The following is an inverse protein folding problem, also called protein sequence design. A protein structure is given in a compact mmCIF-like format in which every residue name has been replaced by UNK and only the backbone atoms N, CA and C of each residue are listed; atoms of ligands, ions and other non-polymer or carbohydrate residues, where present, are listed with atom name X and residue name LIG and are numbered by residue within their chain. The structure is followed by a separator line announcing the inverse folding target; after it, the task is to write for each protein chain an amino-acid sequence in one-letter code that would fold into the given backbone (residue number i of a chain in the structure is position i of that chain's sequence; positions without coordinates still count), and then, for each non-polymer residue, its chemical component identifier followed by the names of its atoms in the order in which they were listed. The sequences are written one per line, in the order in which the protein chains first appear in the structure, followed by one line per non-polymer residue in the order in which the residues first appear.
data_IF_832894092898
#
_entry.id   IF_832894092898
#
_cell.length_a   1.000
_cell.length_b   1.000
_cell.length_c   1.000
_cell.angle_alpha   90.00
_cell.angle_beta   90.00
_cell.angle_gamma   90.00
#
_symmetry.space_group_name_H-M   'P 1'
#
loop_
_entity.id
_entity.type
_entity.pdbx_description
1 polymer ?
#
# COMPACT_ATOMS: atom_id res chain seq x y z
N UNK A 1 -42.38 31.38 -39.48
CA UNK A 1 -41.70 30.77 -38.64
C UNK A 1 -41.29 31.07 -37.49
N UNK A 2 -41.41 31.00 -36.22
CA UNK A 2 -40.73 31.61 -35.41
C UNK A 2 -39.67 31.53 -35.07
N UNK A 3 -38.57 32.50 -34.96
CA UNK A 3 -37.32 31.99 -35.18
C UNK A 3 -37.21 31.87 -33.59
N UNK A 4 -36.04 30.54 -33.59
CA UNK A 4 -36.17 29.57 -32.20
C UNK A 4 -34.87 30.56 -31.46
N UNK A 5 -35.53 30.52 -30.24
CA UNK A 5 -34.57 31.17 -29.00
C UNK A 5 -33.11 30.26 -29.08
N UNK A 6 -32.07 31.63 -29.07
CA UNK A 6 -30.37 31.46 -29.12
C UNK A 6 -30.26 30.25 -27.78
N UNK A 7 -30.23 28.83 -28.20
CA UNK A 7 -29.94 28.19 -27.43
C UNK A 7 -31.07 26.87 -27.18
N UNK A 8 -31.90 26.75 -28.19
CA UNK A 8 -32.73 25.72 -28.24
C UNK A 8 -31.88 24.27 -29.27
N UNK A 9 -31.12 24.71 -29.81
CA UNK A 9 -30.49 23.67 -30.55
C UNK A 9 -31.27 23.00 -32.22
N UNK A 10 -30.28 22.66 -32.97
CA UNK A 10 -30.78 22.64 -34.34
C UNK A 10 -30.61 21.21 -35.27
N UNK A 11 -31.94 20.71 -35.69
CA UNK A 11 -31.67 19.07 -36.16
C UNK A 11 -31.95 19.69 -37.85
N UNK A 12 -31.19 18.56 -38.60
CA UNK A 12 -30.81 18.64 -39.67
C UNK A 12 -30.15 17.36 -40.41
N UNK A 13 -31.54 16.62 -40.95
CA UNK A 13 -31.21 15.47 -42.00
C UNK A 13 -29.79 15.48 -42.70
N UNK A 14 -28.85 14.35 -42.77
CA UNK A 14 -27.68 14.54 -43.18
C UNK A 14 -28.16 13.30 -44.80
N UNK A 15 -26.92 13.92 -45.78
CA UNK A 15 -26.95 12.95 -47.26
C UNK A 15 -27.28 11.52 -46.87
N UNK A 16 -26.69 10.82 -45.84
CA UNK A 16 -26.84 9.52 -45.48
C UNK A 16 -28.16 8.74 -44.84
N UNK A 17 -29.14 9.84 -44.82
CA UNK A 17 -30.60 9.89 -44.48
C UNK A 17 -30.31 9.66 -42.54
N UNK A 18 -29.09 9.84 -42.26
CA UNK A 18 -29.10 10.12 -40.50
C UNK A 18 -29.25 12.01 -40.34
N UNK A 19 -30.08 11.65 -38.91
CA UNK A 19 -30.10 13.37 -38.36
C UNK A 19 -29.11 13.71 -37.31
N UNK A 20 -28.54 15.07 -37.29
CA UNK A 20 -27.71 15.45 -36.82
C UNK A 20 -28.77 16.53 -35.93
N UNK A 21 -28.08 16.80 -35.11
CA UNK A 21 -28.56 17.49 -33.53
C UNK A 21 -27.31 18.22 -33.32
N UNK A 22 -27.66 19.74 -32.65
CA UNK A 22 -26.29 20.65 -32.43
C UNK A 22 -26.98 21.17 -31.76
N UNK A 23 -26.57 21.35 -29.95
CA UNK A 23 -26.64 22.18 -29.03
C UNK A 23 -25.64 22.60 -28.28
N UNK A 24 -25.98 23.85 -27.75
CA UNK A 24 -24.95 24.87 -27.18
C UNK A 24 -24.73 24.00 -25.57
N UNK A 25 -23.58 23.46 -24.96
CA UNK A 25 -23.58 23.31 -23.74
C UNK A 25 -22.18 23.73 -23.49
N UNK A 26 -22.17 23.66 -21.98
CA UNK A 26 -21.29 24.16 -20.99
C UNK A 26 -20.20 23.25 -20.75
N UNK A 27 -18.84 22.98 -20.86
CA UNK A 27 -17.58 21.69 -21.13
C UNK A 27 -16.85 21.98 -19.57
N UNK A 28 -16.85 20.95 -19.33
CA UNK A 28 -16.16 20.48 -18.40
C UNK A 28 -14.44 21.95 -18.19
N UNK A 29 -13.78 22.54 -18.73
CA UNK A 29 -12.90 23.49 -18.82
C UNK A 29 -13.93 24.87 -18.94
N UNK A 30 -15.08 24.88 -18.74
CA UNK A 30 -15.97 26.10 -18.22
C UNK A 30 -16.08 26.69 -20.05
N UNK A 31 -15.66 26.60 -21.21
CA UNK A 31 -16.27 26.43 -22.12
C UNK A 31 -17.42 26.57 -22.37
N UNK A 32 -18.16 27.74 -23.41
CA UNK A 32 -19.54 27.30 -24.25
C UNK A 32 -18.75 26.31 -25.22
N UNK A 33 -19.87 24.82 -25.75
CA UNK A 33 -19.42 24.53 -27.39
C UNK A 33 -20.11 23.96 -27.46
N UNK A 34 -20.49 23.99 -29.40
CA UNK A 34 -21.64 23.31 -29.57
C UNK A 34 -21.41 22.04 -29.87
N UNK A 35 -21.83 21.31 -29.17
CA UNK A 35 -21.60 19.70 -29.69
C UNK A 35 -22.87 19.10 -30.43
N UNK A 36 -22.16 18.48 -31.21
CA UNK A 36 -23.09 17.29 -32.29
C UNK A 36 -23.40 15.98 -31.65
N UNK A 37 -25.07 15.43 -31.94
CA UNK A 37 -25.22 14.59 -31.53
C UNK A 37 -26.10 13.65 -32.74
N UNK A 38 -26.60 12.46 -32.91
CA UNK A 38 -26.83 11.80 -34.00
C UNK A 38 -27.91 11.17 -33.65
N UNK A 39 -28.86 10.85 -34.51
CA UNK A 39 -29.61 9.79 -34.45
C UNK A 39 -30.12 9.40 -36.15
N UNK A 40 -30.67 7.97 -35.96
CA UNK A 40 -31.23 6.86 -37.00
C UNK A 40 -32.92 7.62 -37.59
N UNK A 41 -33.03 8.44 -36.52
CA UNK A 41 -34.65 9.13 -36.71
C UNK A 41 -34.47 10.57 -36.16
N UNK A 42 -35.40 11.37 -36.30
CA UNK A 42 -35.57 12.83 -35.64
C UNK A 42 -35.88 12.71 -34.52
N UNK A 43 -36.43 11.72 -33.96
CA UNK A 43 -36.79 11.96 -32.71
C UNK A 43 -35.36 11.43 -31.46
N UNK A 44 -34.83 10.49 -32.40
CA UNK A 44 -33.44 10.28 -32.03
C UNK A 44 -32.55 11.33 -31.37
N UNK A 45 -32.36 11.82 -32.19
CA UNK A 45 -31.27 12.79 -32.77
C UNK A 45 -31.89 14.35 -31.33
N UNK A 46 -33.27 14.74 -31.76
CA UNK A 46 -34.19 15.18 -30.30
C UNK A 46 -34.30 14.57 -29.03
N UNK A 47 -34.63 13.72 -28.63
CA UNK A 47 -34.24 13.15 -27.36
C UNK A 47 -32.79 13.25 -26.79
N UNK A 48 -31.58 13.12 -27.54
CA UNK A 48 -29.97 13.43 -27.08
C UNK A 48 -30.01 14.69 -27.03
N UNK A 49 -30.42 15.50 -27.94
CA UNK A 49 -30.56 17.31 -27.55
C UNK A 49 -31.33 17.58 -26.00
N UNK A 50 -32.48 16.97 -25.83
CA UNK A 50 -33.36 17.54 -24.65
C UNK A 50 -32.61 16.85 -23.86
N UNK A 51 -31.77 15.62 -23.50
CA UNK A 51 -30.90 15.17 -22.70
C UNK A 51 -29.97 16.32 -21.96
N UNK A 52 -29.13 16.73 -23.45
CA UNK A 52 -28.07 17.80 -23.14
C UNK A 52 -28.42 18.53 -22.37
N UNK A 53 -29.93 19.58 -22.91
CA UNK A 53 -30.01 20.65 -22.64
C UNK A 53 -30.51 20.13 -20.94
N UNK A 54 -31.02 19.30 -20.93
CA UNK A 54 -31.35 19.10 -19.21
C UNK A 54 -30.39 19.04 -18.16
N UNK A 55 -29.30 18.20 -18.62
CA UNK A 55 -28.17 18.35 -17.94
C UNK A 55 -27.59 19.54 -17.92
N UNK A 56 -27.41 20.17 -18.90
CA UNK A 56 -27.05 21.62 -18.66
C UNK A 56 -27.90 22.91 -17.70
N UNK A 57 -28.92 22.44 -17.78
CA UNK A 57 -29.80 23.41 -17.30
C UNK A 57 -30.17 22.53 -15.60
N UNK A 58 -29.30 21.61 -15.27
CA UNK A 58 -28.94 21.05 -14.10
C UNK A 58 -27.69 21.20 -13.48
N UNK A 59 -26.49 22.09 -13.88
CA UNK A 59 -25.23 22.66 -14.22
C UNK A 59 -24.40 21.44 -14.33
N UNK A 60 -25.01 20.29 -14.92
CA UNK A 60 -23.90 19.02 -15.77
C UNK A 60 -22.97 19.22 -16.68
N UNK A 61 -21.49 19.79 -16.06
CA UNK A 61 -21.02 20.33 -17.48
C UNK A 61 -20.62 19.01 -18.24
N UNK A 62 -20.27 19.56 -19.88
CA UNK A 62 -20.36 18.17 -20.75
C UNK A 62 -18.64 17.86 -20.52
N UNK A 63 -17.90 16.82 -20.61
CA UNK A 63 -16.68 16.26 -21.09
C UNK A 63 -16.00 16.48 -22.08
N UNK A 64 -15.30 17.67 -21.91
CA UNK A 64 -14.19 17.71 -23.52
C UNK A 64 -12.99 17.44 -23.91
N UNK A 65 -12.82 16.71 -22.94
CA UNK A 65 -11.50 15.96 -22.68
C UNK A 65 -11.60 14.42 -23.81
N UNK A 66 -10.37 14.41 -24.73
CA UNK A 66 -10.07 13.42 -25.55
C UNK A 66 -8.86 12.76 -25.12
N UNK A 67 -8.49 12.80 -23.83
CA UNK A 67 -7.44 12.12 -23.53
C UNK A 67 -7.32 11.06 -23.29
N UNK A 68 -6.37 9.59 -23.44
CA UNK A 68 -6.04 8.21 -23.28
C UNK A 68 -6.31 8.46 -21.32
N UNK A 69 -6.77 7.38 -21.20
CA UNK A 69 -6.05 7.25 -19.60
C UNK A 69 -4.68 6.91 -19.62
N UNK A 70 -3.76 6.24 -20.02
CA UNK A 70 -2.87 6.27 -20.14
C UNK A 70 -1.91 7.82 -19.56
N UNK A 71 -2.40 8.63 -21.21
CA UNK A 71 -2.18 10.18 -20.76
C UNK A 71 -1.98 10.49 -19.45
N UNK A 72 -3.86 11.25 -19.09
CA UNK A 72 -4.09 10.56 -18.00
C UNK A 72 -3.19 10.39 -16.50
N UNK A 73 -3.16 9.16 -16.66
CA UNK A 73 -2.47 8.64 -15.54
C UNK A 73 -0.87 8.76 -15.13
N UNK A 74 -0.37 9.05 -16.58
CA UNK A 74 1.31 9.85 -16.90
C UNK A 74 1.14 11.05 -16.09
N UNK A 75 0.37 12.01 -16.30
CA UNK A 75 -0.15 13.06 -15.77
C UNK A 75 -0.20 13.48 -14.02
N UNK A 76 -1.51 12.37 -13.50
CA UNK A 76 -2.03 11.86 -12.57
C UNK A 76 -0.47 12.03 -11.71
N UNK A 77 0.22 10.78 -12.24
CA UNK A 77 1.34 10.57 -11.14
C UNK A 77 2.42 11.76 -10.93
N UNK A 78 2.51 12.66 -11.79
CA UNK A 78 3.76 13.21 -12.06
C UNK A 78 3.28 14.82 -11.29
N UNK A 79 2.31 15.38 -12.05
CA UNK A 79 2.03 16.22 -11.42
C UNK A 79 1.04 16.67 -9.92
N UNK A 80 0.47 15.01 -9.79
CA UNK A 80 -0.44 15.16 -8.59
C UNK A 80 0.17 14.01 -7.33
N UNK A 81 0.39 12.89 -7.36
CA UNK A 81 1.12 11.97 -7.34
C UNK A 81 2.50 12.42 -6.19
N UNK A 82 3.36 12.75 -7.31
CA UNK A 82 4.76 13.07 -7.06
C UNK A 82 4.48 14.13 -5.77
N UNK A 83 4.48 15.24 -6.81
CA UNK A 83 4.04 16.56 -5.56
C UNK A 83 3.71 16.15 -3.86
N UNK A 84 2.29 15.65 -3.91
CA UNK A 84 1.61 15.38 -3.19
C UNK A 84 1.60 13.91 -1.49
N UNK A 85 2.15 12.96 -2.46
CA UNK A 85 2.81 11.63 -1.74
C UNK A 85 4.30 11.55 -1.65
N UNK A 86 4.34 10.66 -0.74
CA UNK A 86 6.11 10.38 0.02
C UNK A 86 6.49 9.13 -1.24
N UNK A 87 7.62 9.12 -1.45
CA UNK A 87 8.15 8.62 -2.91
C UNK A 87 7.61 7.31 -3.33
N UNK A 88 7.82 6.29 -1.74
CA UNK A 88 7.23 4.99 -2.06
C UNK A 88 6.07 5.13 -2.18
N UNK A 89 5.15 5.73 -2.06
CA UNK A 89 3.89 5.68 -2.24
C UNK A 89 3.82 5.80 -4.05
N UNK A 90 4.67 6.59 -4.52
CA UNK A 90 4.49 7.17 -5.88
C UNK A 90 4.73 5.88 -6.58
N UNK A 91 5.92 4.88 -6.56
CA UNK A 91 6.70 3.94 -6.85
C UNK A 91 5.53 3.10 -6.95
N UNK A 92 5.22 2.68 -5.82
CA UNK A 92 3.51 1.80 -5.73
C UNK A 92 2.59 1.94 -6.77
N UNK A 93 2.06 3.49 -7.33
CA UNK A 93 1.30 3.76 -7.68
C UNK A 93 1.76 3.51 -9.36
N UNK A 94 3.20 4.43 -9.71
CA UNK A 94 3.63 4.06 -11.21
C UNK A 94 4.07 2.56 -11.28
N UNK A 95 4.44 1.81 -10.09
CA UNK A 95 4.85 0.46 -10.63
C UNK A 95 3.29 -0.01 -11.09
N UNK A 96 2.32 0.09 -10.28
CA UNK A 96 0.59 -0.44 -10.84
C UNK A 96 0.29 0.03 -12.18
N UNK A 97 0.51 1.60 -12.36
CA UNK A 97 -0.12 2.05 -13.61
C UNK A 97 0.98 1.77 -15.39
N UNK A 98 2.27 1.73 -14.47
CA UNK A 98 3.17 0.98 -15.72
C UNK A 98 3.17 -0.48 -16.24
N UNK A 99 2.62 -1.49 -15.25
CA UNK A 99 2.45 -2.82 -15.14
C UNK A 99 1.39 -3.28 -15.96
N UNK A 100 0.09 -2.93 -14.84
CA UNK A 100 -0.90 -3.04 -14.93
C UNK A 100 -1.93 -2.54 -15.62
N UNK A 101 -2.15 -0.90 -15.35
CA UNK A 101 -3.25 -0.20 -15.93
C UNK A 101 -3.37 0.26 -17.39
N UNK A 102 -1.90 0.77 -17.93
CA UNK A 102 -1.71 1.20 -19.22
C UNK A 102 -1.79 0.25 -19.91
N UNK A 103 -0.91 -0.91 -19.84
CA UNK A 103 -1.03 -2.27 -20.69
C UNK A 103 -2.74 -2.81 -20.40
N UNK A 104 -3.39 -2.66 -19.91
CA UNK A 104 -4.71 -2.97 -19.64
C UNK A 104 -6.35 -2.40 -20.47
N UNK A 105 -6.22 -0.88 -19.99
CA UNK A 105 -6.99 -0.22 -20.34
C UNK A 105 -6.20 1.59 -20.60
N UNK A 106 -5.26 1.74 -20.93
CA UNK A 106 -4.44 2.84 -21.09
C UNK A 106 -5.00 3.37 -22.69
N UNK A 107 -5.15 2.47 -23.81
CA UNK A 107 -5.66 3.31 -24.83
C UNK A 107 -6.93 3.23 -24.99
N UNK A 108 -7.84 3.03 -23.61
CA UNK A 108 -9.43 3.90 -23.56
C UNK A 108 -9.64 5.46 -23.52
N UNK A 109 -10.15 5.81 -23.86
CA UNK A 109 -10.38 7.19 -23.41
C UNK A 109 -10.67 7.37 -22.05
N UNK A 110 -10.71 8.68 -21.29
CA UNK A 110 -10.92 8.62 -19.64
C UNK A 110 -12.43 8.50 -19.72
N UNK A 111 -12.97 9.72 -20.44
CA UNK A 111 -14.51 10.09 -20.69
C UNK A 111 -15.14 8.82 -20.85
N UNK A 112 -14.99 7.78 -21.90
CA UNK A 112 -15.57 6.24 -22.50
C UNK A 112 -15.46 5.42 -21.54
N UNK A 113 -14.33 5.06 -20.29
CA UNK A 113 -14.46 3.88 -19.80
C UNK A 113 -15.89 3.64 -19.28
N UNK A 114 -16.10 2.42 -19.50
CA UNK A 114 -17.48 2.25 -18.46
C UNK A 114 -16.88 1.12 -17.19
N UNK A 115 -17.73 0.72 -16.28
CA UNK A 115 -17.76 0.10 -15.31
C UNK A 115 -17.86 -1.55 -15.67
N UNK A 116 -18.30 -1.88 -16.59
CA UNK A 116 -18.48 -3.35 -16.87
C UNK A 116 -17.23 -3.60 -17.69
N UNK A 117 -16.39 -2.35 -18.55
CA UNK A 117 -15.09 -2.69 -19.11
C UNK A 117 -13.99 -3.10 -17.99
N UNK A 118 -13.81 -1.99 -16.63
CA UNK A 118 -13.08 -2.30 -15.39
C UNK A 118 -13.02 -3.63 -15.40
N UNK A 119 -14.59 -4.44 -14.82
CA UNK A 119 -14.88 -5.42 -14.43
C UNK A 119 -14.77 -6.36 -14.95
N UNK A 120 -14.87 -6.88 -16.36
CA UNK A 120 -14.08 -7.57 -17.26
C UNK A 120 -12.56 -8.03 -17.38
N UNK A 121 -11.71 -6.68 -17.38
CA UNK A 121 -10.53 -6.48 -17.68
C UNK A 121 -9.95 -6.68 -16.14
N UNK A 122 -10.79 -5.96 -14.70
CA UNK A 122 -10.12 -6.70 -13.81
C UNK A 122 -10.19 -8.35 -13.70
N UNK A 123 -11.34 -9.01 -14.00
CA UNK A 123 -11.70 -10.57 -13.92
C UNK A 123 -10.39 -11.33 -14.37
N UNK A 124 -10.26 -10.52 -15.93
CA UNK A 124 -8.55 -11.59 -16.45
C UNK A 124 -7.93 -11.01 -16.07
N UNK A 125 -7.42 -10.57 -15.37
CA UNK A 125 -6.60 -9.54 -14.34
C UNK A 125 -5.77 -10.98 -13.12
N UNK A 126 -7.17 -11.19 -12.58
CA UNK A 126 -7.42 -12.10 -11.54
C UNK A 126 -6.95 -13.78 -11.58
N UNK A 127 -7.05 -13.89 -13.35
CA UNK A 127 -6.93 -15.55 -13.74
C UNK A 127 -6.14 -15.61 -14.30
N UNK A 128 -5.78 -14.21 -15.03
CA UNK A 128 -4.38 -14.52 -16.09
C UNK A 128 -3.36 -15.35 -15.32
N UNK A 129 -2.43 -15.83 -16.11
CA UNK A 129 -1.12 -16.52 -15.58
C UNK A 129 -0.10 -15.72 -16.39
N UNK A 130 1.26 -15.41 -15.12
CA UNK A 130 1.55 -14.31 -15.14
C UNK A 130 3.14 -14.83 -16.25
N UNK A 131 2.88 -16.39 -16.02
CA UNK A 131 4.35 -16.98 -17.05
C UNK A 131 3.99 -16.76 -18.70
N UNK A 132 2.65 -16.96 -18.52
CA UNK A 132 2.28 -17.46 -20.14
C UNK A 132 2.11 -15.16 -20.51
N UNK A 133 1.50 -14.89 -19.86
CA UNK A 133 1.48 -13.41 -20.05
C UNK A 133 2.64 -12.96 -20.33
N UNK A 134 3.96 -13.07 -20.00
CA UNK A 134 5.27 -12.59 -20.04
C UNK A 134 6.30 -13.15 -20.78
N UNK A 135 5.56 -14.54 -21.14
CA UNK A 135 6.63 -15.39 -21.81
C UNK A 135 7.93 -16.10 -20.86
N UNK A 136 7.55 -15.88 -19.46
CA UNK A 136 8.83 -15.98 -18.57
C UNK A 136 9.04 -17.64 -18.86
N UNK A 137 8.47 -18.55 -19.25
CA UNK A 137 8.96 -19.92 -19.68
C UNK A 137 9.53 -20.27 -20.64
N UNK A 138 9.75 -19.35 -22.02
CA UNK A 138 10.59 -19.26 -22.74
C UNK A 138 12.22 -19.35 -22.44
N UNK A 139 12.48 -18.77 -21.45
CA UNK A 139 13.82 -18.61 -21.10
C UNK A 139 14.45 -19.45 -19.73
N UNK A 140 13.63 -20.42 -19.36
CA UNK A 140 13.35 -21.58 -18.48
C UNK A 140 14.62 -22.67 -19.15
N UNK A 141 15.88 -23.15 -18.50
CA UNK A 141 16.22 -24.04 -19.01
C UNK A 141 15.65 -25.29 -19.35
N UNK A 142 14.75 -25.46 -17.94
CA UNK A 142 13.30 -26.70 -18.35
C UNK A 142 12.08 -25.95 -18.37
N UNK A 143 11.63 -25.72 -19.87
CA UNK A 143 10.24 -24.94 -19.50
C UNK A 143 9.16 -26.47 -18.51
N UNK A 144 8.16 -25.49 -18.02
CA UNK A 144 7.19 -25.96 -17.19
C UNK A 144 5.80 -25.06 -17.39
N UNK A 145 5.46 -24.34 -17.80
CA UNK A 145 4.79 -23.56 -18.06
C UNK A 145 4.06 -23.54 -20.12
N UNK A 146 4.38 -22.64 -20.57
CA UNK A 146 3.37 -22.31 -22.02
C UNK A 146 4.42 -22.25 -22.85
N UNK A 147 5.65 -22.70 -22.36
CA UNK A 147 6.56 -23.41 -23.48
C UNK A 147 6.54 -25.32 -23.09
N UNK A 148 6.24 -25.36 -22.22
CA UNK A 148 5.86 -27.19 -22.20
C UNK A 148 4.16 -27.48 -22.40
N UNK A 149 3.27 -26.69 -22.97
CA UNK A 149 2.22 -26.96 -23.75
C UNK A 149 1.03 -27.20 -21.98
N UNK A 150 1.66 -27.19 -21.25
CA UNK A 150 0.46 -26.92 -20.22
C UNK A 150 0.54 -25.48 -18.92
N UNK A 151 -0.13 -25.00 -18.58
CA UNK A 151 -0.60 -23.70 -17.86
C UNK A 151 -0.16 -23.48 -16.67
N UNK A 152 1.09 -23.38 -15.79
CA UNK A 152 1.53 -22.88 -14.61
C UNK A 152 0.34 -22.61 -13.33
N UNK A 153 -0.43 -21.93 -14.09
CA UNK A 153 -2.02 -21.27 -13.40
C UNK A 153 -1.45 -20.07 -12.25
N UNK A 154 0.14 -19.51 -12.54
CA UNK A 154 0.69 -18.60 -11.71
C UNK A 154 -0.09 -17.30 -11.80
N UNK A 155 -1.35 -16.85 -11.06
CA UNK A 155 -1.68 -15.49 -10.92
C UNK A 155 -1.25 -14.63 -10.33
N UNK A 156 -2.20 -13.39 -10.22
CA UNK A 156 -1.75 -11.99 -9.41
C UNK A 156 -2.50 -12.60 -7.88
N UNK A 157 -1.54 -12.12 -7.06
CA UNK A 157 -2.71 -12.12 -5.23
C UNK A 157 -3.58 -11.33 -5.03
N UNK A 158 -4.87 -11.93 -4.80
CA UNK A 158 -5.80 -11.22 -4.38
C UNK A 158 -5.82 -9.68 -3.86
N UNK A 159 -4.56 -9.51 -2.91
CA UNK A 159 -4.35 -8.32 -2.62
C UNK A 159 -3.83 -7.09 -3.97
N UNK A 160 -2.75 -7.91 -4.70
CA UNK A 160 -2.55 -7.05 -5.67
C UNK A 160 -3.74 -6.82 -6.95
N UNK A 161 -4.55 -7.74 -7.41
CA UNK A 161 -5.65 -7.10 -7.80
C UNK A 161 -6.44 -6.16 -7.58
N UNK A 162 -6.79 -5.95 -6.07
CA UNK A 162 -6.67 -4.56 -5.14
C UNK A 162 -6.45 -3.74 -5.09
N UNK A 163 -5.51 -3.54 -5.36
CA UNK A 163 -4.02 -2.64 -4.89
C UNK A 163 -3.75 -1.85 -6.87
N UNK A 164 -4.11 -2.97 -7.62
CA UNK A 164 -4.65 -2.11 -8.80
C UNK A 164 -6.06 -1.55 -9.27
N UNK A 165 -6.81 -1.86 -8.58
CA UNK A 165 -8.03 -1.00 -8.72
C UNK A 165 -8.36 0.12 -7.69
N UNK A 166 -7.52 -0.07 -6.72
CA UNK A 166 -7.55 1.31 -5.50
C UNK A 166 -7.30 2.71 -6.32
N UNK A 167 -5.67 1.85 -6.87
CA UNK A 167 -5.18 3.23 -7.72
C UNK A 167 -5.92 3.60 -8.77
N UNK A 168 -6.64 2.59 -9.58
CA UNK A 168 -7.38 3.54 -10.52
C UNK A 168 -8.88 4.47 -10.10
N UNK A 169 -9.17 3.63 -9.07
CA UNK A 169 -9.90 4.35 -8.27
C UNK A 169 -9.43 5.66 -7.94
N UNK A 170 -8.39 5.88 -7.39
CA UNK A 170 -7.83 6.85 -6.92
C UNK A 170 -7.52 8.05 -7.91
N UNK A 171 -6.90 7.52 -8.63
CA UNK A 171 -6.94 8.59 -10.10
C UNK A 171 -7.92 8.77 -10.92
N UNK A 172 -8.82 8.33 -10.86
CA UNK A 172 -10.96 8.75 -11.58
C UNK A 172 -11.08 9.84 -10.52
N UNK A 173 -11.32 9.46 -9.30
CA UNK A 173 -11.67 10.33 -8.30
C UNK A 173 -10.90 11.83 -8.34
N UNK A 174 -9.05 11.55 -8.85
CA UNK A 174 -8.96 13.01 -9.14
C UNK A 174 -9.22 13.67 -10.47
N UNK A 175 -9.40 12.62 -11.45
CA UNK A 175 -9.86 12.94 -12.65
C UNK A 175 -11.36 13.86 -12.54
N UNK A 176 -12.60 13.44 -11.38
CA UNK A 176 -13.42 13.81 -11.37
C UNK A 176 -13.16 15.44 -10.74
N UNK A 177 -12.17 15.46 -9.96
CA UNK A 177 -11.81 16.96 -8.97
C UNK A 177 -11.72 17.84 -9.69
N UNK A 178 -10.52 17.36 -10.97
CA UNK A 178 -10.36 18.22 -12.03
C UNK A 178 -11.13 18.08 -13.56
N UNK A 179 -12.42 17.99 -13.01
CA UNK A 179 -13.70 17.87 -13.98
C UNK A 179 -13.26 17.32 -15.09
N UNK A 180 -12.42 16.52 -15.54
CA UNK A 180 -12.18 16.14 -16.86
C UNK A 180 -12.96 14.82 -16.94
N UNK A 181 -13.98 14.40 -15.62
CA UNK A 181 -14.69 13.36 -16.02
C UNK A 181 -15.96 13.33 -14.90
N UNK A 182 -17.34 13.66 -15.50
CA UNK A 182 -18.80 13.41 -14.64
C UNK A 182 -18.53 12.63 -13.01
N UNK A 183 -18.16 11.19 -13.59
CA UNK A 183 -18.12 10.32 -12.77
C UNK A 183 -16.95 9.17 -12.28
N UNK A 184 -16.80 8.71 -11.48
CA UNK A 184 -15.54 7.89 -11.00
C UNK A 184 -16.39 6.29 -11.55
N UNK A 185 -16.20 5.65 -12.30
CA UNK A 185 -16.68 4.14 -12.93
C UNK A 185 -15.81 3.28 -12.08
N UNK A 186 -14.76 3.54 -11.74
CA UNK A 186 -13.95 2.41 -10.85
C UNK A 186 -14.79 1.76 -9.18
N UNK A 187 -15.19 2.94 -8.88
CA UNK A 187 -16.46 2.97 -7.48
C UNK A 187 -17.47 1.90 -7.54
N UNK A 188 -17.99 1.73 -9.07
CA UNK A 188 -19.20 0.93 -9.52
C UNK A 188 -18.39 -0.62 -9.35
N UNK A 189 -17.11 -1.00 -9.41
CA UNK A 189 -16.80 -1.95 -9.43
C UNK A 189 -16.39 -2.68 -8.10
N UNK A 190 -17.22 -4.08 -7.58
CA UNK A 190 -16.81 -4.26 -6.47
C UNK A 190 -15.74 -5.28 -6.99
N UNK A 191 -15.02 -5.47 -5.18
CA UNK A 191 -13.24 -6.62 -5.39
C UNK A 191 -13.82 -6.60 -3.81
N UNK A 192 -13.66 -8.25 -4.05
CA UNK A 192 -14.26 -9.14 -2.31
C UNK A 192 -13.08 -8.82 -2.05
N UNK A 193 -12.82 -8.19 -0.66
CA UNK A 193 -11.76 -8.47 0.53
C UNK A 193 -11.13 -9.91 1.14
N UNK A 194 -10.26 -9.97 0.69
CA UNK A 194 -9.46 -11.03 1.02
C UNK A 194 -9.52 -11.42 2.71
N UNK A 195 -10.57 -12.58 3.23
CA UNK A 195 -10.05 -13.55 4.62
C UNK A 195 -8.39 -13.55 4.67
N UNK A 196 -7.82 -12.62 5.64
CA UNK A 196 -6.67 -13.08 6.38
C UNK A 196 -6.79 -13.78 7.54
N UNK A 197 -6.40 -15.16 7.39
CA UNK A 197 -6.36 -15.96 8.34
C UNK A 197 -5.49 -15.31 9.40
N UNK A 198 -6.19 -14.69 10.79
CA UNK A 198 -5.32 -14.12 11.55
C UNK A 198 -4.64 -14.97 12.58
N UNK A 199 -3.28 -15.47 11.63
CA UNK A 199 -2.76 -16.83 12.37
C UNK A 199 -0.78 -17.11 11.94
N UNK A 200 -0.32 -16.63 12.28
CA UNK A 200 1.06 -16.83 12.26
C UNK A 200 1.96 -15.94 13.20
N UNK A 201 2.19 -15.61 14.56
CA UNK A 201 2.50 -15.51 15.54
C UNK A 201 3.32 -16.67 16.10
N UNK A 202 4.79 -16.26 16.45
CA UNK A 202 5.34 -16.92 17.40
C UNK A 202 4.44 -17.51 18.94
N UNK A 203 4.80 -18.62 19.19
CA UNK A 203 4.60 -18.91 20.61
C UNK A 203 5.50 -18.37 21.57
N UNK A 204 5.13 -18.84 22.63
CA UNK A 204 6.42 -18.09 23.35
C UNK A 204 7.88 -19.43 23.47
N UNK A 205 7.62 -20.60 23.06
CA UNK A 205 8.27 -21.26 23.47
C UNK A 205 9.52 -21.48 21.49
N UNK A 206 8.48 -20.94 20.73
CA UNK A 206 9.43 -20.50 19.76
C UNK A 206 10.01 -19.48 19.78
N UNK A 207 9.64 -18.16 20.70
CA UNK A 207 9.80 -16.86 20.54
C UNK A 207 11.40 -16.91 21.43
N UNK A 208 11.47 -17.71 22.60
CA UNK A 208 12.74 -18.54 23.37
C UNK A 208 13.72 -19.32 22.64
N UNK A 209 13.41 -20.07 21.23
CA UNK A 209 14.38 -20.83 20.71
C UNK A 209 14.91 -19.98 19.74
N UNK A 210 14.13 -18.78 19.09
CA UNK A 210 15.06 -18.11 18.66
C UNK A 210 15.81 -17.30 18.76
N UNK A 211 16.00 -16.09 19.93
CA UNK A 211 16.31 -15.54 20.76
C UNK A 211 17.83 -16.29 21.12
N UNK A 212 17.71 -17.72 21.98
CA UNK A 212 18.79 -18.81 22.15
C UNK A 212 19.68 -19.19 20.45
N UNK A 213 19.13 -19.88 19.82
CA UNK A 213 19.64 -19.84 18.49
C UNK A 213 20.31 -18.29 17.85
N UNK A 214 20.12 -17.50 17.87
CA UNK A 214 20.23 -16.39 17.43
C UNK A 214 21.29 -15.59 18.43
N UNK A 215 22.19 -16.19 19.59
CA UNK A 215 22.56 -15.41 20.22
C UNK A 215 23.88 -15.40 19.98
N UNK A 216 24.63 -15.59 19.03
CA UNK A 216 26.19 -15.40 18.55
C UNK A 216 25.29 -15.19 17.21
N UNK A 217 24.47 -14.83 16.50
CA UNK A 217 24.77 -13.62 15.59
C UNK A 217 24.73 -12.39 15.61
N UNK A 218 25.39 -12.07 14.49
CA UNK A 218 26.29 -10.53 14.66
C UNK A 218 24.70 -9.44 14.57
N UNK A 219 23.59 -10.14 14.23
CA UNK A 219 22.45 -9.42 14.02
C UNK A 219 21.47 -9.83 15.55
N UNK A 220 21.96 -10.45 16.16
CA UNK A 220 21.18 -10.76 17.99
C UNK A 220 19.97 -9.67 18.10
N UNK A 221 20.81 -8.92 18.36
CA UNK A 221 20.13 -7.82 19.13
C UNK A 221 18.85 -7.01 18.30
N UNK A 222 19.11 -7.21 16.90
CA UNK A 222 17.98 -7.02 16.03
C UNK A 222 16.63 -7.42 16.06
N UNK A 223 17.25 -8.65 16.09
CA UNK A 223 16.13 -10.04 16.55
C UNK A 223 15.24 -9.51 18.04
N UNK A 224 16.15 -9.19 18.53
CA UNK A 224 15.41 -9.21 20.18
C UNK A 224 14.48 -8.13 20.23
N UNK A 225 15.00 -6.56 19.25
CA UNK A 225 14.06 -5.61 19.34
C UNK A 225 12.98 -5.70 18.69
N UNK A 226 13.42 -6.60 17.37
CA UNK A 226 11.59 -6.97 16.75
C UNK A 226 10.96 -7.34 17.41
N UNK A 227 11.10 -8.92 18.23
CA UNK A 227 10.77 -9.36 18.95
C UNK A 227 10.18 -9.22 20.55
N UNK A 228 10.79 -8.42 20.90
CA UNK A 228 10.55 -8.22 22.37
C UNK A 228 9.75 -6.49 22.72
N UNK A 229 10.49 -5.57 21.56
CA UNK A 229 10.07 -3.83 21.19
C UNK A 229 9.01 -4.13 19.81
N UNK A 230 8.59 -4.94 19.27
CA UNK A 230 7.65 -5.47 18.34
C UNK A 230 8.17 -3.96 16.82
N UNK A 231 9.21 -3.59 17.15
CA UNK A 231 9.73 -2.88 16.11
C UNK A 231 9.84 -3.01 14.91
N UNK A 232 9.15 -1.84 13.77
CA UNK A 232 9.07 -2.34 12.71
C UNK A 232 10.90 -2.17 11.85
N UNK A 233 11.23 -3.10 10.92
CA UNK A 233 12.28 -3.17 10.49
C UNK A 233 12.54 -2.36 9.80
N UNK A 234 12.19 -0.93 9.01
CA UNK A 234 12.82 0.22 9.06
C UNK A 234 12.83 1.21 10.00
N UNK A 235 12.78 1.06 11.17
CA UNK A 235 12.65 1.47 12.70
C UNK A 235 14.02 1.22 13.06
N UNK A 236 14.09 -0.09 13.01
CA UNK A 236 14.89 -1.12 13.49
C UNK A 236 16.11 -0.51 12.84
N UNK A 237 16.33 -0.68 11.14
CA UNK A 237 17.92 -0.22 10.70
C UNK A 237 17.55 1.41 10.49
N UNK A 238 16.80 2.25 11.00
CA UNK A 238 16.97 3.74 11.52
C UNK A 238 17.46 4.05 12.62
N UNK A 239 17.57 3.07 13.71
CA UNK A 239 17.70 3.31 15.37
C UNK A 239 19.59 3.53 14.75
N UNK A 240 19.31 4.83 16.19
CA UNK A 240 20.61 5.31 16.27
C UNK A 240 20.61 5.15 17.71
N UNK A 241 22.17 5.12 17.90
CA UNK A 241 22.98 5.14 19.50
C UNK A 241 22.46 6.40 20.43
N UNK A 242 22.41 7.54 19.80
CA UNK A 242 21.78 8.97 20.64
C UNK A 242 20.21 8.42 20.85
N UNK A 243 19.59 7.78 20.48
CA UNK A 243 17.95 7.59 20.83
C UNK A 243 18.31 6.30 21.83
N UNK A 244 19.19 6.17 22.08
CA UNK A 244 19.20 4.88 23.11
C UNK A 244 19.95 5.65 24.67
N UNK A 245 18.81 5.55 25.43
CA UNK A 245 19.30 6.42 26.99
C UNK A 245 19.48 4.89 27.77
N UNK A 246 20.64 4.77 28.06
CA UNK A 246 20.98 3.38 29.10
C UNK A 246 20.44 3.76 30.65
N UNK A 247 20.82 5.19 30.69
CA UNK A 247 20.74 5.17 32.34
C UNK A 247 18.83 5.63 32.49
N UNK A 248 18.39 6.04 31.48
CA UNK A 248 17.47 6.18 32.02
C UNK A 248 16.20 4.72 31.59
N UNK A 249 16.89 4.32 31.02
CA UNK A 249 15.98 2.86 30.50
C UNK A 249 15.18 3.23 29.65
N UNK A 250 14.76 3.95 28.28
CA UNK A 250 14.28 4.46 27.79
C UNK A 250 14.83 3.98 26.31
N UNK A 251 13.94 3.78 25.28
CA UNK A 251 14.95 4.13 24.10
C UNK A 251 13.32 4.59 22.99
N UNK A 252 13.86 5.67 22.15
CA UNK A 252 12.84 6.95 21.03
C UNK A 252 12.82 6.32 19.77
N UNK A 253 12.04 5.82 19.10
CA UNK A 253 11.91 5.49 17.96
C UNK A 253 11.51 7.21 17.28
N UNK A 254 11.75 7.70 16.39
CA UNK A 254 11.55 8.95 15.81
C UNK A 254 12.26 8.82 14.20
N UNK A 255 13.05 7.83 13.97
CA UNK A 255 13.71 7.81 12.38
C UNK A 255 13.41 6.57 11.71
N UNK A 256 13.18 6.24 10.64
CA UNK A 256 13.22 5.15 9.72
C UNK A 256 14.05 4.85 8.26
N UNK A 257 14.70 4.06 8.13
CA UNK A 257 15.77 3.88 7.19
C UNK A 257 14.76 3.38 5.89
N UNK A 258 14.66 4.31 4.73
CA UNK A 258 13.28 3.57 3.85
C UNK A 258 14.73 3.89 2.57
N UNK A 259 14.07 3.14 1.14
CA UNK A 259 14.34 3.19 -0.07
C UNK A 259 13.83 4.52 -0.83
N UNK A 260 14.19 5.61 -0.95
CA UNK A 260 14.09 6.65 -1.36
C UNK A 260 14.65 7.18 -2.93
N UNK A 261 14.20 6.92 -4.01
CA UNK A 261 14.54 7.37 -5.81
C UNK A 261 15.45 6.11 -5.86
N UNK A 262 15.81 5.06 -5.53
CA UNK A 262 16.98 4.41 -5.52
C UNK A 262 18.11 4.57 -4.27
N UNK A 263 18.21 5.29 -3.81
CA UNK A 263 19.15 5.24 -2.18
C UNK A 263 18.47 5.27 -0.83
N UNK A 264 19.44 4.47 0.22
CA UNK A 264 19.04 4.83 1.84
C UNK A 264 18.80 5.93 2.36
N UNK A 265 17.80 6.53 2.81
CA UNK A 265 17.56 7.73 3.37
C UNK A 265 16.80 7.58 4.79
N UNK A 266 17.12 7.85 5.75
CA UNK A 266 16.66 8.16 7.09
C UNK A 266 15.06 8.90 7.02
N UNK A 267 14.26 8.44 7.34
CA UNK A 267 13.04 9.56 6.77
C UNK A 267 12.42 9.33 8.11
N UNK A 268 11.83 10.83 8.59
CA UNK A 268 11.11 11.12 9.86
C UNK A 268 9.66 10.36 9.69
N UNK A 269 9.33 9.68 10.74
CA UNK A 269 7.30 9.39 10.79
C UNK A 269 6.47 10.19 9.98
N UNK A 270 5.55 9.65 9.71
CA UNK A 270 4.49 10.77 8.95
C UNK A 270 3.75 11.69 9.55
N UNK A 271 3.50 11.42 10.92
CA UNK A 271 2.88 12.03 11.78
C UNK A 271 3.73 12.26 13.68
N UNK A 272 3.92 13.43 13.84
CA UNK A 272 4.33 13.51 15.43
C UNK A 272 4.19 12.14 16.48
N UNK A 273 2.64 11.38 16.56
CA UNK A 273 2.16 10.05 16.73
C UNK A 273 2.83 9.28 17.02
N UNK A 274 3.41 8.75 15.77
CA UNK A 274 4.50 7.85 15.52
C UNK A 274 5.68 8.01 15.96
N UNK A 275 6.08 8.97 16.75
CA UNK A 275 7.45 8.81 17.31
C UNK A 275 7.06 8.95 19.16
N UNK A 276 8.12 7.86 19.46
CA UNK A 276 7.42 7.39 20.51
C UNK A 276 8.49 6.61 21.50
N UNK A 277 8.45 7.07 22.69
CA UNK A 277 10.16 6.39 23.76
C UNK A 277 9.01 5.37 24.57
N UNK A 278 9.47 4.23 24.53
CA UNK A 278 9.40 2.85 25.31
C UNK A 278 10.32 3.03 25.92
N UNK A 279 10.33 1.99 27.56
CA UNK A 279 10.68 1.73 28.30
C UNK A 279 11.68 0.85 27.37
N UNK A 280 13.50 0.55 28.02
CA UNK A 280 14.12 -0.40 27.85
C UNK A 280 13.96 -1.57 28.65
N UNK A 281 13.43 -2.65 28.72
CA UNK A 281 13.75 -3.95 29.22
C UNK A 281 15.17 -4.71 29.69
N UNK A 282 15.60 -4.95 30.37
CA UNK A 282 16.94 -5.95 31.19
C UNK A 282 17.52 -6.77 29.86
N UNK A 283 16.60 -7.84 29.21
CA UNK A 283 16.75 -8.32 28.27
C UNK A 283 17.49 -7.13 26.76
N UNK A 284 16.67 -5.96 26.44
CA UNK A 284 17.05 -5.18 25.46
C UNK A 284 18.60 -4.63 25.71
N UNK A 285 18.63 -4.33 27.17
CA UNK A 285 19.80 -3.63 27.32
C UNK A 285 20.94 -4.06 27.50
N UNK A 286 21.15 -5.57 27.81
CA UNK A 286 21.43 -6.53 27.77
C UNK A 286 22.36 -6.64 26.04
N UNK A 287 21.21 -6.90 25.25
CA UNK A 287 21.53 -7.79 23.99
C UNK A 287 22.18 -6.08 23.01
N UNK A 288 21.72 -4.72 23.71
CA UNK A 288 22.21 -3.69 23.09
C UNK A 288 24.00 -3.63 23.53
N UNK A 289 24.11 -3.53 24.64
CA UNK A 289 25.00 -3.85 25.50
C UNK A 289 26.64 -4.01 24.70
N UNK A 290 25.69 -5.64 24.41
CA UNK A 290 26.73 -6.56 23.39
C UNK A 290 26.78 -6.46 21.79
N UNK A 291 25.87 -5.63 21.69
CA UNK A 291 25.74 -5.67 19.99
C UNK A 291 26.47 -3.87 19.97
N UNK A 292 27.03 -3.13 21.00
CA UNK A 292 27.89 -2.33 20.99
C UNK A 292 29.08 -2.56 21.33
N UNK A 293 29.65 -3.32 22.18
CA UNK A 293 30.83 -4.11 21.95
C UNK A 293 31.30 -4.52 20.66
N UNK A 294 30.66 -5.30 20.26
CA UNK A 294 30.85 -5.87 18.53
C UNK A 294 31.31 -4.74 17.30
N UNK A 295 30.38 -3.71 17.54
CA UNK A 295 30.14 -2.91 16.66
C UNK A 295 31.80 -2.24 16.90
N UNK A 296 31.93 -1.96 17.54
CA UNK A 296 32.84 -0.91 18.41
C UNK A 296 34.62 -2.11 17.53
N UNK A 297 34.39 -3.18 18.19
CA UNK A 297 35.48 -4.70 17.33
C UNK A 297 35.52 -4.13 16.19
N UNK A 298 33.94 -4.57 15.41
CA UNK A 298 34.34 -4.11 13.64
C UNK A 298 34.53 -2.62 13.73
N UNK A 299 34.45 -1.77 14.28
CA UNK A 299 34.78 -0.29 13.90
C UNK A 299 36.54 -0.30 13.73
N UNK A 300 37.29 -0.63 14.95
CA UNK A 300 38.43 -1.04 15.28
C UNK A 300 39.10 -2.00 13.86
N UNK A 301 38.63 -3.07 13.80
CA UNK A 301 38.93 -4.13 12.34
C UNK A 301 38.62 -3.45 10.85
N UNK A 302 37.57 -2.64 10.60
CA UNK A 302 37.30 -1.86 9.70
C UNK A 302 38.68 -0.88 9.52
N UNK A 303 39.07 0.02 11.02
CA UNK A 303 39.88 1.05 10.53
C UNK A 303 39.69 2.24 9.67
N UNK A 304 40.23 2.97 8.67
CA UNK A 304 40.06 3.89 7.44
C UNK A 304 38.58 3.38 6.88
N UNK A 305 38.49 2.31 6.62
CA UNK A 305 36.86 2.10 5.78
C UNK A 305 35.42 2.03 6.79
N UNK A 306 35.77 2.49 7.78
CA UNK A 306 34.50 2.82 8.90
C UNK A 306 34.15 3.98 8.49
N UNK A 307 32.72 4.13 7.99
CA UNK A 307 31.95 4.98 7.50
C UNK A 307 31.06 5.67 8.90
N UNK A 308 31.30 6.64 9.96
CA UNK A 308 30.43 7.20 10.91
C UNK A 308 28.93 7.93 10.50
N UNK A 309 27.94 6.92 11.25
CA UNK A 309 26.72 6.97 10.60
C UNK A 309 25.72 7.19 12.09
N UNK A 310 26.44 6.70 13.20
CA UNK A 310 25.67 6.88 14.74
C UNK A 310 24.67 5.64 14.71
N UNK A 311 24.38 4.77 13.72
CA UNK A 311 23.43 4.23 13.74
C UNK A 311 23.77 2.95 14.31
N UNK A 312 22.91 2.26 15.15
CA UNK A 312 22.50 0.84 16.22
C UNK A 312 23.36 -0.32 14.83
N UNK A 313 22.55 -0.45 13.99
CA UNK A 313 22.87 -1.39 12.86
C UNK A 313 23.31 -1.10 11.76
N UNK A 314 24.42 -1.14 11.38
CA UNK A 314 25.66 -1.63 10.16
C UNK A 314 25.89 -2.73 9.54
N UNK A 315 26.78 -2.14 8.45
CA UNK A 315 27.20 -3.01 7.70
C UNK A 315 28.48 -2.95 8.96
N UNK A 316 29.44 -4.07 8.26
CA UNK A 316 30.80 -3.89 8.50
C UNK A 316 31.31 -2.83 8.64
N UNK A 317 31.61 -1.80 7.92
CA UNK A 317 31.90 -1.09 7.18
C UNK A 317 31.74 0.46 7.98
N UNK A 318 30.56 0.11 8.76
CA UNK A 318 29.80 1.79 9.68
C UNK A 318 28.67 1.92 8.25
N UNK A 319 28.50 1.62 7.13
CA UNK A 319 27.37 2.08 6.49
C UNK A 319 25.69 1.42 6.50
N UNK A 320 24.92 2.41 6.46
CA UNK A 320 23.49 1.52 6.58
C UNK A 320 23.12 0.07 5.96
N UNK A 321 22.68 -0.76 6.62
CA UNK A 321 22.15 -1.79 6.20
C UNK A 321 21.25 -1.94 5.19
N UNK A 322 21.34 -2.23 4.09
CA UNK A 322 20.25 -2.61 2.89
C UNK A 322 19.01 -3.66 3.69
N UNK A 323 17.95 -3.41 3.50
CA UNK A 323 16.97 -3.81 4.49
C UNK A 323 16.58 -5.17 3.90
N UNK A 324 17.10 -5.52 2.46
CA UNK A 324 17.08 -6.70 1.71
C UNK A 324 17.99 -7.71 2.36
N UNK A 325 19.06 -7.23 2.56
CA UNK A 325 20.34 -7.67 3.32
C UNK A 325 19.68 -8.63 4.14
N UNK A 326 18.84 -7.80 5.27
CA UNK A 326 18.46 -8.83 6.33
C UNK A 326 18.08 -10.28 5.95
N UNK A 327 17.63 -10.38 4.94
CA UNK A 327 16.80 -11.68 4.06
C UNK A 327 18.04 -12.65 4.42
N UNK A 328 19.27 -12.16 4.35
CA UNK A 328 20.58 -13.28 4.12
C UNK A 328 20.75 -14.05 5.29
N UNK A 329 20.60 -13.09 6.49
CA UNK A 329 20.79 -13.24 7.90
C UNK A 329 19.19 -14.07 8.36
N UNK A 330 18.23 -13.69 8.26
CA UNK A 330 16.85 -14.11 8.41
C UNK A 330 16.93 -15.82 8.02
N UNK A 331 16.73 -15.72 6.83
CA UNK A 331 16.49 -17.06 6.08
C UNK A 331 16.95 -18.60 6.31
N UNK A 332 18.32 -18.47 6.62
CA UNK A 332 18.99 -19.32 7.42
C UNK A 332 18.52 -19.75 8.58
N UNK A 333 18.66 -18.77 9.47
CA UNK A 333 18.15 -18.74 10.79
C UNK A 333 15.81 -19.54 10.78
N UNK A 334 15.60 -18.54 9.77
CA UNK A 334 14.06 -19.34 10.09
C UNK A 334 14.19 -20.80 9.78
N UNK A 335 14.95 -21.36 8.74
CA UNK A 335 14.70 -22.73 7.78
C UNK A 335 15.61 -23.70 9.08
N UNK A 336 16.55 -22.83 9.57
CA UNK A 336 17.55 -24.06 10.55
C UNK A 336 16.47 -24.17 12.33
N UNK A 337 15.26 -23.42 12.01
CA UNK A 337 14.01 -23.86 13.12
C UNK A 337 13.19 -24.09 12.80
N UNK A 338 12.92 -24.23 11.57
CA UNK A 338 11.67 -24.86 10.78
C UNK A 338 10.59 -23.89 11.04
N UNK A 339 11.21 -22.26 11.12
CA UNK A 339 9.21 -21.51 11.53
C UNK A 339 8.84 -20.83 9.88
N UNK A 340 8.30 -20.95 9.47
CA UNK A 340 7.51 -20.26 8.56
C UNK A 340 6.85 -18.97 9.07
N UNK A 341 7.67 -17.57 9.09
CA UNK A 341 7.46 -16.96 9.51
C UNK A 341 8.55 -15.39 9.08
N UNK A 342 7.86 -14.71 8.00
CA UNK A 342 8.77 -13.74 7.92
C UNK A 342 9.67 -12.47 8.42
N UNK A 343 10.36 -12.16 8.50
CA UNK A 343 11.30 -11.22 9.51
C UNK A 343 9.73 -9.91 9.77
N UNK A 344 9.12 -9.59 9.27
CA UNK A 344 8.32 -8.38 9.60
C UNK A 344 6.93 -9.19 10.45
N UNK A 345 7.09 -10.37 10.01
CA UNK A 345 6.25 -11.05 11.29
C UNK A 345 6.38 -11.29 12.78
N UNK A 346 7.78 -11.28 13.01
CA UNK A 346 7.75 -10.84 14.37
C UNK A 346 7.72 -9.87 15.27
N UNK A 347 7.01 -8.92 14.24
CA UNK A 347 6.14 -7.83 15.06
C UNK A 347 5.05 -8.48 15.58
N UNK A 348 4.59 -8.89 14.80
CA UNK A 348 2.75 -9.46 14.65
C UNK A 348 2.68 -10.45 15.97
N UNK A 349 3.74 -11.20 16.02
CA UNK A 349 4.28 -12.34 17.05
C UNK A 349 4.50 -11.27 18.28
N UNK A 350 5.25 -10.12 18.41
CA UNK A 350 5.41 -9.16 19.86
C UNK A 350 3.84 -8.71 20.09
N UNK A 351 3.09 -8.52 19.39
CA UNK A 351 1.82 -8.10 20.03
C UNK A 351 0.68 -8.92 20.33
N UNK A 352 0.73 -10.35 19.29
CA UNK A 352 -0.34 -11.19 20.09
C UNK A 352 0.67 -11.96 21.29
N UNK A 353 1.82 -12.11 21.52
CA UNK A 353 2.02 -12.68 22.70
C UNK A 353 1.96 -11.21 23.90
N UNK A 354 2.18 -10.23 23.83
CA UNK A 354 1.76 -9.40 24.82
C UNK A 354 0.20 -9.07 24.99
N UNK A 355 -0.66 -9.29 23.88
CA UNK A 355 -1.99 -9.95 24.43
C UNK A 355 -2.24 -10.54 24.80
N UNK A 356 -1.80 -12.10 25.01
CA UNK A 356 -1.63 -13.61 25.21
C UNK A 356 -1.09 -13.20 26.71
N UNK A 357 -0.70 -12.48 27.05
CA UNK A 357 0.68 -11.89 28.20
C UNK A 357 -1.16 -10.84 29.44
N UNK A 358 -2.08 -11.01 28.68
CA UNK A 358 -2.80 -10.05 29.55
C UNK A 358 -2.45 -8.25 29.16
N UNK A 359 -1.65 -7.88 28.49
CA UNK A 359 -1.18 -6.13 28.33
C UNK A 359 -2.45 -5.97 27.45
N UNK A 360 -2.58 -4.39 28.49
CA UNK A 360 -3.96 -3.93 27.66
C UNK A 360 -3.50 -3.35 26.35
N UNK A 361 -4.58 -3.71 25.24
CA UNK A 361 -4.53 -3.03 23.93
C UNK A 361 -4.28 -1.99 23.58
N UNK A 362 -4.54 -1.02 24.22
CA UNK A 362 -3.99 0.41 24.58
C UNK A 362 -2.11 0.50 24.81
N UNK A 363 -2.03 -0.28 25.93
CA UNK A 363 -0.77 -0.41 25.96
C UNK A 363 0.39 -1.14 24.72
N UNK A 364 -0.29 -1.51 24.52
CA UNK A 364 0.48 -3.07 23.60
C UNK A 364 0.53 -2.08 22.33
N UNK A 365 -0.34 -0.92 21.99
CA UNK A 365 0.13 0.50 21.04
C UNK A 365 0.79 0.98 20.89
N UNK A 366 0.50 1.17 22.20
CA UNK A 366 1.95 2.31 22.51
C UNK A 366 3.10 2.41 22.51
N UNK A 367 3.59 0.51 22.70
CA UNK A 367 4.77 0.49 22.75
C UNK A 367 5.31 -0.21 21.25
N UNK A 368 4.30 -0.67 20.55
CA UNK A 368 4.66 -1.02 18.94
C UNK A 368 4.55 0.31 18.14
N UNK A 369 3.51 1.17 18.56
CA UNK A 369 3.26 2.63 17.72
C UNK A 369 2.45 2.07 16.45
N UNK A 370 1.36 1.08 16.40
CA UNK A 370 0.61 0.89 15.68
C UNK A 370 -0.65 2.25 14.90
N UNK A 371 -0.79 2.65 13.97
CA UNK A 371 -1.69 3.60 13.73
C UNK A 371 -3.26 2.76 13.24
N UNK A 372 -3.26 1.57 13.24
CA UNK A 372 -4.38 0.21 12.85
C UNK A 372 -4.79 -0.31 13.88
N UNK A 373 -5.76 -0.28 14.48
CA UNK A 373 -6.35 -0.93 15.63
C UNK A 373 -6.92 -2.46 15.11
N UNK A 374 -7.37 -2.38 14.24
CA UNK A 374 -8.35 -3.63 13.35
C UNK A 374 -7.41 -5.12 13.26
N UNK A 375 -6.08 -4.87 14.00
CA UNK A 375 -5.38 -6.06 13.75
C UNK A 375 -5.63 -6.75 15.37
N UNK A 376 -4.86 -5.38 15.94
CA UNK A 376 -5.14 -5.81 17.49
C UNK A 376 -6.42 -6.14 18.30
N UNK A 377 -7.47 -5.74 18.14
CA UNK A 377 -8.80 -6.07 17.90
C UNK A 377 -9.20 -7.38 17.47
N UNK A 378 -8.99 -7.68 16.35
CA UNK A 378 -9.67 -9.25 15.42
C UNK A 378 -8.69 -10.51 16.57
N UNK A 379 -7.94 -10.06 16.79
CA UNK A 379 -6.90 -10.52 18.13
C UNK A 379 -7.71 -10.93 18.84
N UNK A 380 -7.96 -9.65 19.46
CA UNK A 380 -8.65 -9.68 21.18
C UNK A 380 -10.33 -10.32 21.76
N UNK A 381 -10.76 -10.33 20.06
CA UNK A 381 -12.05 -10.50 20.12
C UNK A 381 -12.36 -12.07 20.59
N UNK A 382 -11.54 -12.26 20.81
CA UNK A 382 -12.06 -13.85 21.48
C UNK A 382 -11.57 -14.07 23.44
N UNK A 383 -10.87 -12.83 23.74
CA UNK A 383 -10.42 -12.70 25.23
C UNK A 383 -11.55 -12.78 26.28
N UNK A 384 -12.90 -12.50 25.82
CA UNK A 384 -14.31 -11.55 26.21
C UNK A 384 -15.01 -12.05 27.09
N UNK A 385 -14.51 -13.57 28.24
CA UNK A 385 -15.38 -13.27 29.71
C UNK A 385 -14.21 -13.53 30.64
N UNK A 386 -13.01 -14.05 30.37
CA UNK A 386 -12.03 -14.82 31.62
C UNK A 386 -11.43 -13.38 32.11
N UNK A 387 -11.07 -12.34 31.24
CA UNK A 387 -10.55 -11.26 31.76
C UNK A 387 -11.97 -10.25 31.84
N UNK A 388 -13.05 -9.83 31.59
CA UNK A 388 -14.28 -9.30 32.48
C UNK A 388 -14.24 -9.97 33.63
N UNK A 389 -14.51 -10.79 33.93
CA UNK A 389 -14.51 -11.83 35.01
C UNK A 389 -13.20 -11.17 36.02
N UNK A 390 -11.89 -11.09 35.60
CA UNK A 390 -10.92 -10.60 36.67
C UNK A 390 -10.91 -9.48 37.01
N UNK A 391 -11.78 -8.54 35.81
CA UNK A 391 -11.51 -6.89 35.94
C UNK A 391 -12.63 -6.74 37.15
N UNK A 392 -14.05 -6.97 37.42
CA UNK A 392 -15.13 -7.21 37.66
C UNK A 392 -15.23 -7.35 38.91
N UNK A 393 -14.33 -8.58 39.44
CA UNK A 393 -13.84 -9.40 40.36
C UNK A 393 -12.61 -8.65 41.55
N UNK A 394 -11.87 -7.84 40.81
CA UNK A 394 -11.11 -6.70 41.65
C UNK A 394 -11.68 -5.66 41.86
N UNK A 395 -12.84 -5.03 41.11
CA UNK A 395 -14.03 -3.71 41.64
C UNK A 395 -14.75 -4.46 42.30
N UNK A 396 -15.13 -5.79 42.79
CA UNK A 396 -16.14 -6.14 44.28
C UNK A 396 -14.73 -6.02 45.02
N UNK A 397 -13.63 -6.66 44.67
CA UNK A 397 -13.18 -6.93 45.91
C UNK A 397 -12.62 -4.85 46.12
N UNK A 398 -12.31 -4.43 45.42
CA UNK A 398 -11.89 -3.02 46.26
C UNK A 398 -13.50 -2.15 46.47
N UNK A 399 -14.43 -2.54 45.78
CA UNK A 399 -16.37 -1.86 46.31
C UNK A 399 -16.73 -2.37 47.82
N UNK A 400 -16.37 -3.52 48.22
CA UNK A 400 -16.75 -4.41 49.52
C UNK A 400 -17.28 -5.60 48.61
#
# INVERSE_FOLDING_TARGET
MAKRANGDGSISQRKNGTYEGRVYVTTTSGIRKRVSVYGKTRDEAREKITQLQAQEAQGIPTPDTNMKLEEYLNYWLAKVVKVNRRPKTYQGYESVVRVHLVPGLGRKKIRTLRAAEVRTWLARVATECQCCKHGWDEDRREPQCCAAGECCKTVLSRRMVQSIHAVLRNALQNAVREELIVRNVATLVQIPTPTYDTGKGLSVAEARLLLREAADDRLHALYVLALVMGMRRGELLGLRWDAVNFDRGTLTVERSLQRVDGELALVRPKTAASVRTVPLPPVVVTALTDHRERQAQERVAAGMEWKEHGLVFTSRIGTPLEPDNLRRSWYPLRRKLGLDIRFHDLRHSAVTLLLDLGVPPHIVRQIVGHSDIGVTMKIYAHASLDEQRKALGKLGEALG
#
